data_IF_086946036005
#
_entry.id   IF_086946036005
#
_cell.length_a   1.000
_cell.length_b   1.000
_cell.length_c   1.000
_cell.angle_alpha   90.00
_cell.angle_beta   90.00
_cell.angle_gamma   90.00
#
_symmetry.space_group_name_H-M   'P 1'
#
loop_
_entity.id
_entity.type
_entity.pdbx_description
1 polymer ?
#
# COMPACT_ATOMS: atom_id res chain seq x y z
N UNK A 1 -19.31 2.98 -16.08
CA UNK A 1 -20.25 2.77 -14.31
C UNK A 1 -21.02 3.97 -14.27
N UNK A 2 -21.94 3.70 -13.55
CA UNK A 2 -22.30 4.88 -12.65
C UNK A 2 -22.82 4.24 -11.24
N UNK A 3 -22.02 5.88 -10.47
CA UNK A 3 -21.95 5.61 -9.02
C UNK A 3 -22.55 6.62 -8.42
N UNK A 4 -22.91 6.56 -7.47
CA UNK A 4 -23.94 7.26 -6.44
C UNK A 4 -22.82 8.36 -5.34
N UNK A 5 -21.27 7.56 -5.60
CA UNK A 5 -20.51 8.07 -4.92
C UNK A 5 -18.88 8.02 -5.15
N UNK A 6 -17.80 8.54 -4.88
CA UNK A 6 -16.48 8.15 -5.15
C UNK A 6 -15.99 7.18 -4.75
N UNK A 7 -16.44 6.81 -3.54
CA UNK A 7 -16.05 5.56 -2.79
C UNK A 7 -16.93 4.02 -3.62
N UNK A 8 -17.61 4.16 -4.33
CA UNK A 8 -18.09 3.18 -5.65
C UNK A 8 -17.31 3.02 -6.51
N UNK A 9 -16.40 3.61 -6.75
CA UNK A 9 -15.26 3.64 -7.58
C UNK A 9 -13.86 2.78 -7.17
N UNK A 10 -14.04 2.27 -6.06
CA UNK A 10 -12.69 2.29 -5.37
C UNK A 10 -12.91 0.49 -5.60
N UNK A 11 -11.55 -0.04 -6.13
CA UNK A 11 -11.49 -1.22 -6.68
C UNK A 11 -11.52 -1.79 -8.47
N UNK A 12 -11.30 -2.79 -8.93
CA UNK A 12 -11.70 -3.44 -10.28
C UNK A 12 -10.49 -2.33 -11.03
N UNK A 13 -9.08 -2.50 -10.40
CA UNK A 13 -7.81 -1.87 -10.86
C UNK A 13 -7.90 -2.60 -12.08
N UNK A 14 -6.93 -2.31 -13.11
CA UNK A 14 -6.53 -3.19 -14.02
C UNK A 14 -5.15 -3.99 -13.71
N UNK A 15 -4.97 -4.86 -14.39
CA UNK A 15 -4.14 -5.76 -14.91
C UNK A 15 -2.93 -4.98 -16.33
N UNK A 16 -2.12 -4.37 -16.05
CA UNK A 16 -1.39 -3.80 -16.92
C UNK A 16 -0.22 -4.38 -17.29
N UNK A 17 0.07 -5.25 -18.33
CA UNK A 17 0.88 -6.14 -19.25
C UNK A 17 2.18 -5.22 -19.04
N UNK A 18 3.54 -5.63 -18.49
CA UNK A 18 4.80 -4.87 -18.91
C UNK A 18 5.61 -5.39 -20.04
N UNK A 19 5.58 -4.20 -20.93
CA UNK A 19 6.11 -5.31 -22.67
C UNK A 19 7.74 -4.52 -22.37
N UNK A 20 8.26 -3.05 -22.21
CA UNK A 20 9.34 -3.20 -22.82
C UNK A 20 10.41 -2.83 -21.09
N UNK A 21 10.14 -2.94 -20.24
CA UNK A 21 11.17 -2.78 -18.90
C UNK A 21 11.82 -4.45 -19.01
N UNK A 22 11.51 -5.26 -18.86
CA UNK A 22 11.94 -6.66 -18.83
C UNK A 22 12.31 -7.51 -20.36
N UNK A 23 12.64 -6.94 -21.47
CA UNK A 23 12.64 -7.81 -22.62
C UNK A 23 11.33 -8.50 -23.18
N UNK A 24 11.41 -8.89 -24.38
CA UNK A 24 10.54 -9.94 -25.02
C UNK A 24 10.90 -11.08 -24.42
N UNK A 25 9.40 -12.00 -24.21
CA UNK A 25 9.21 -12.74 -23.52
C UNK A 25 8.98 -12.91 -22.46
N UNK A 26 9.44 -11.86 -21.17
CA UNK A 26 8.88 -11.54 -20.05
C UNK A 26 7.09 -11.59 -20.13
N UNK A 27 6.48 -12.38 -18.99
CA UNK A 27 5.46 -12.19 -18.69
C UNK A 27 4.80 -11.70 -17.41
N UNK A 28 5.15 -10.68 -17.52
CA UNK A 28 4.83 -9.72 -16.56
C UNK A 28 3.64 -8.76 -16.42
N UNK A 29 3.17 -8.85 -15.67
CA UNK A 29 1.63 -7.91 -15.05
C UNK A 29 2.07 -7.05 -13.79
N UNK A 30 1.43 -6.43 -13.98
CA UNK A 30 1.43 -5.43 -12.57
C UNK A 30 -0.08 -4.99 -12.23
N UNK A 31 -0.67 -5.10 -11.37
CA UNK A 31 -2.00 -4.72 -10.36
C UNK A 31 -2.48 -3.26 -10.57
N UNK A 32 -2.81 -2.47 -11.32
CA UNK A 32 -2.52 -0.73 -11.65
C UNK A 32 -3.63 -0.26 -10.35
N UNK A 33 -2.90 -0.13 -8.81
CA UNK A 33 -4.04 0.34 -7.92
C UNK A 33 -3.42 1.67 -7.75
N UNK A 34 -3.43 2.47 -8.41
CA UNK A 34 -3.31 4.07 -8.64
C UNK A 34 -4.55 4.33 -9.19
N UNK A 35 -5.43 3.53 -9.97
CA UNK A 35 -6.96 3.54 -10.43
C UNK A 35 -8.08 3.84 -9.52
N UNK A 36 -7.17 3.60 -8.14
CA UNK A 36 -8.41 3.94 -7.53
C UNK A 36 -8.19 5.47 -7.33
N UNK A 37 -9.25 6.30 -6.61
CA UNK A 37 -10.19 7.51 -6.95
C UNK A 37 -8.94 8.57 -5.86
N UNK A 38 -8.52 7.65 -4.59
CA UNK A 38 -7.27 8.65 -3.80
C UNK A 38 -6.28 8.14 -4.50
N UNK A 39 -6.33 7.46 -5.40
CA UNK A 39 -4.38 7.30 -6.22
C UNK A 39 -3.96 6.17 -5.93
N UNK A 40 -4.34 5.24 -4.76
CA UNK A 40 -3.58 4.05 -3.97
C UNK A 40 -4.41 3.25 -3.75
N UNK A 41 -3.22 1.81 -3.36
CA UNK A 41 -4.13 0.42 -2.99
C UNK A 41 -5.17 0.80 -1.38
N UNK A 42 -4.59 2.02 -0.39
CA UNK A 42 -4.84 2.57 0.52
C UNK A 42 -6.09 2.60 0.93
N UNK A 43 -7.05 3.39 -0.38
CA UNK A 43 -8.59 3.37 -0.88
C UNK A 43 -9.30 2.00 -0.33
N UNK A 44 -8.87 1.14 -0.71
CA UNK A 44 -9.61 -0.21 -0.27
C UNK A 44 -9.54 -0.22 1.14
N UNK A 45 -8.40 -0.47 2.08
CA UNK A 45 -8.53 -0.20 3.66
C UNK A 45 -9.15 0.35 4.04
N UNK A 46 -8.88 1.97 3.44
CA UNK A 46 -9.52 2.69 4.38
C UNK A 46 -11.22 2.80 4.23
N UNK A 47 -11.44 2.40 2.99
CA UNK A 47 -12.98 1.98 3.34
C UNK A 47 -13.58 0.99 4.03
N UNK A 48 -12.85 -0.24 3.92
CA UNK A 48 -13.02 -1.58 4.48
C UNK A 48 -13.29 -0.74 5.83
N UNK A 49 -11.67 -0.36 6.51
CA UNK A 49 -11.59 -0.50 8.05
C UNK A 49 -13.02 0.41 8.25
N UNK A 50 -13.07 1.67 7.58
CA UNK A 50 -14.60 2.42 8.44
C UNK A 50 -15.84 1.43 8.15
N UNK A 51 -15.99 0.73 7.50
CA UNK A 51 -17.52 0.47 7.31
C UNK A 51 -17.75 -0.83 8.30
N UNK A 52 -16.14 -1.49 8.56
CA UNK A 52 -16.52 -2.65 9.49
C UNK A 52 -16.35 -2.28 10.99
N UNK A 53 -15.82 -0.49 11.19
CA UNK A 53 -16.49 0.04 12.63
C UNK A 53 -17.41 0.42 12.72
N UNK A 54 -18.30 0.97 11.21
CA UNK A 54 -19.76 1.24 11.15
C UNK A 54 -20.46 0.22 11.73
N UNK A 55 -20.11 -1.32 10.95
CA UNK A 55 -20.97 -1.99 10.92
C UNK A 55 -21.06 -2.94 12.64
N UNK A 56 -19.73 -2.81 13.47
CA UNK A 56 -18.97 -3.11 14.76
C UNK A 56 -19.96 -2.48 15.81
N UNK A 57 -20.56 -0.84 15.14
CA UNK A 57 -20.92 0.20 16.03
C UNK A 57 -19.48 0.67 16.73
N UNK A 58 -18.38 0.42 16.79
CA UNK A 58 -17.44 0.97 17.44
C UNK A 58 -16.86 2.64 16.57
N UNK A 59 -17.79 2.74 15.52
CA UNK A 59 -17.84 4.48 14.73
C UNK A 59 -19.24 4.84 14.99
N UNK A 60 -19.27 5.40 15.24
CA UNK A 60 -20.63 6.34 15.54
C UNK A 60 -20.80 7.09 14.15
N UNK A 61 -21.87 7.35 13.37
CA UNK A 61 -22.65 8.41 12.68
C UNK A 61 -21.85 9.66 13.16
N UNK A 62 -21.18 10.86 12.26
CA UNK A 62 -20.56 12.14 12.77
C UNK A 62 -19.46 11.97 13.91
N UNK A 63 -19.20 10.39 14.14
CA UNK A 63 -17.59 10.23 15.06
C UNK A 63 -16.49 11.33 14.71
N UNK A 64 -15.35 11.00 15.10
CA UNK A 64 -13.59 11.12 15.22
C UNK A 64 -12.90 10.00 14.82
N UNK A 65 -12.54 10.44 13.75
CA UNK A 65 -11.61 8.85 12.92
C UNK A 65 -10.31 9.93 13.98
N UNK A 66 -8.83 8.83 14.31
CA UNK A 66 -8.08 9.70 14.68
C UNK A 66 -6.83 8.01 14.19
N UNK A 67 -5.74 8.48 13.93
CA UNK A 67 -4.75 7.89 12.79
C UNK A 67 -3.81 8.12 12.85
N UNK A 68 -2.89 7.52 13.30
CA UNK A 68 -1.36 8.27 13.41
C UNK A 68 -0.77 7.78 11.60
N UNK A 69 -0.71 8.47 10.78
CA UNK A 69 -0.27 8.23 9.32
C UNK A 69 -0.06 9.45 8.77
N UNK A 70 1.01 9.37 7.29
CA UNK A 70 1.23 10.60 6.39
C UNK A 70 1.16 10.36 5.26
N UNK A 71 1.28 9.00 5.04
CA UNK A 71 1.08 8.36 3.85
C UNK A 71 -0.55 8.23 3.05
N UNK A 72 -0.51 7.51 2.26
CA UNK A 72 -1.90 7.39 1.32
C UNK A 72 -2.92 6.53 2.35
N UNK A 73 -2.56 5.77 3.20
CA UNK A 73 -3.70 5.76 4.33
C UNK A 73 -4.39 6.72 4.81
N UNK A 74 -3.59 7.81 4.96
CA UNK A 74 -4.27 8.98 5.69
C UNK A 74 -5.59 9.95 4.26
N UNK A 75 -4.81 9.47 3.14
CA UNK A 75 -5.33 10.41 1.82
C UNK A 75 -6.89 9.53 1.93
N UNK A 76 -6.33 8.11 1.75
CA UNK A 76 -7.71 7.32 1.99
C UNK A 76 -8.74 7.41 3.04
N UNK A 77 -8.29 7.83 3.92
CA UNK A 77 -9.12 8.27 5.40
C UNK A 77 -9.81 9.26 4.70
N UNK A 78 -9.16 10.79 4.31
CA UNK A 78 -9.60 11.72 4.57
C UNK A 78 -10.49 11.39 3.13
N UNK A 79 -10.29 11.38 1.86
CA UNK A 79 -11.67 10.89 1.47
C UNK A 79 -12.89 10.01 1.78
N UNK A 80 -12.26 9.27 2.42
CA UNK A 80 -13.84 8.57 2.96
C UNK A 80 -14.83 9.25 4.03
N UNK A 81 -13.56 9.51 4.85
CA UNK A 81 -14.47 10.78 5.85
C UNK A 81 -14.96 11.65 5.80
N UNK A 82 -14.40 12.51 4.27
CA UNK A 82 -15.13 13.46 3.61
C UNK A 82 -16.59 12.85 3.26
N UNK A 83 -16.84 11.71 2.31
CA UNK A 83 -17.66 11.27 1.73
C UNK A 83 -18.66 10.52 2.75
N UNK A 84 -18.54 10.24 4.34
CA UNK A 84 -19.50 9.79 5.22
C UNK A 84 -19.82 10.84 6.04
N UNK A 85 -19.11 11.89 5.82
CA UNK A 85 -19.31 12.78 6.85
C UNK A 85 -18.93 12.56 8.72
N UNK A 86 -17.20 11.87 8.23
CA UNK A 86 -16.72 11.97 9.84
C UNK A 86 -15.83 13.05 9.91
N UNK A 87 -15.14 13.10 11.46
CA UNK A 87 -14.06 14.13 11.38
C UNK A 87 -13.20 13.49 11.67
N UNK A 88 -11.57 14.05 11.17
CA UNK A 88 -10.68 12.99 10.86
C UNK A 88 -8.99 13.75 11.33
N UNK A 89 -8.95 13.67 12.49
CA UNK A 89 -7.41 13.99 12.62
C UNK A 89 -6.86 13.31 12.26
N UNK A 90 -4.95 13.35 11.54
CA UNK A 90 -4.31 12.59 11.31
C UNK A 90 -3.06 12.98 12.19
N UNK A 91 -2.37 11.77 13.06
CA UNK A 91 -1.45 12.28 13.48
C UNK A 91 0.04 11.87 13.13
N UNK A 92 0.82 13.29 12.85
CA UNK A 92 1.61 12.96 12.22
C UNK A 92 3.41 13.48 12.47
N UNK A 93 4.68 13.26 12.39
CA UNK A 93 5.80 14.40 12.62
C UNK A 93 5.74 15.24 11.49
N UNK A 94 5.89 16.32 12.04
CA UNK A 94 6.04 17.95 11.59
C UNK A 94 6.94 17.95 10.46
N UNK A 95 7.75 17.09 10.14
CA UNK A 95 8.72 17.36 8.75
C UNK A 95 8.27 16.25 7.83
N UNK A 96 7.20 16.06 7.62
CA UNK A 96 6.05 15.58 6.78
C UNK A 96 5.88 16.37 5.43
N UNK A 97 5.75 15.65 4.16
CA UNK A 97 5.73 16.31 2.93
C UNK A 97 4.39 17.21 2.94
N UNK A 98 4.43 18.26 2.98
CA UNK A 98 3.29 19.34 2.23
C UNK A 98 2.39 19.11 1.07
N UNK A 99 2.79 18.54 0.18
CA UNK A 99 1.80 18.15 -0.98
C UNK A 99 0.84 17.21 -0.29
N UNK A 100 1.20 16.10 0.76
CA UNK A 100 0.14 15.19 1.28
C UNK A 100 -0.20 15.87 2.33
N UNK A 101 0.32 17.02 3.02
CA UNK A 101 -0.88 17.48 3.96
C UNK A 101 -1.95 18.69 3.26
N UNK A 102 -1.32 19.01 2.24
CA UNK A 102 -2.29 20.00 1.50
C UNK A 102 -3.65 19.04 0.86
N UNK A 103 -3.28 18.06 0.34
CA UNK A 103 -4.04 16.87 -0.21
C UNK A 103 -5.16 16.51 0.54
N UNK A 104 -4.37 16.36 1.89
CA UNK A 104 -5.52 15.63 2.91
C UNK A 104 -6.45 16.92 3.48
N UNK A 105 -6.18 18.56 3.67
CA UNK A 105 -6.61 19.22 4.22
C UNK A 105 -8.00 19.52 3.15
N UNK A 106 -7.30 19.34 1.71
CA UNK A 106 -8.70 19.82 0.94
C UNK A 106 -9.76 18.84 0.62
N UNK A 107 -9.54 17.95 1.70
CA UNK A 107 -10.97 16.34 1.32
C UNK A 107 -11.34 16.96 3.25
N UNK A 108 -10.73 18.01 4.07
CA UNK A 108 -11.22 18.36 5.24
C UNK A 108 -10.82 17.61 6.54
N UNK A 109 -9.27 16.98 6.26
CA UNK A 109 -9.15 16.18 7.38
C UNK A 109 -7.63 17.61 8.01
N UNK A 110 -8.03 17.76 9.61
CA UNK A 110 -6.89 18.26 10.70
C UNK A 110 -5.83 17.37 11.17
N UNK A 111 -5.22 18.23 11.60
CA UNK A 111 -3.85 17.45 12.44
C UNK A 111 -3.24 17.51 13.65
N UNK A 112 -2.49 16.68 14.30
CA UNK A 112 -1.96 16.58 15.19
C UNK A 112 -0.86 16.58 15.09
N UNK A 113 0.06 17.73 15.20
CA UNK A 113 1.94 17.34 14.76
C UNK A 113 2.72 17.13 15.93
N UNK A 114 3.74 16.10 15.77
CA UNK A 114 4.32 15.79 16.93
C UNK A 114 6.16 16.15 16.13
N UNK A 115 6.66 16.69 17.40
CA UNK A 115 7.92 16.75 17.09
C UNK A 115 8.50 15.81 15.82
N UNK A 116 9.32 15.95 14.89
CA UNK A 116 9.62 15.13 14.25
C UNK A 116 11.21 14.04 15.09
N UNK A 117 11.24 14.31 15.90
CA UNK A 117 12.87 13.88 16.27
C UNK A 117 11.91 12.54 17.01
N UNK A 118 10.29 12.26 17.15
CA UNK A 118 10.02 11.47 18.34
C UNK A 118 9.41 10.41 17.14
N UNK A 119 9.46 10.94 15.84
CA UNK A 119 9.11 9.98 14.31
C UNK A 119 7.59 9.10 14.58
N UNK A 120 7.34 8.15 14.12
CA UNK A 120 6.37 7.68 13.88
C UNK A 120 5.72 7.12 15.58
N UNK A 121 7.12 6.19 16.60
CA UNK A 121 6.97 5.98 17.47
C UNK A 121 6.11 7.18 18.25
N UNK A 122 6.29 8.42 18.44
CA UNK A 122 5.38 9.52 18.97
C UNK A 122 4.64 9.90 18.65
N UNK A 123 4.31 9.80 17.31
CA UNK A 123 2.96 9.74 16.43
C UNK A 123 1.54 8.85 17.17
N UNK A 124 2.27 7.58 17.07
CA UNK A 124 1.36 6.70 17.61
C UNK A 124 1.28 6.94 18.72
N UNK A 125 1.95 7.22 19.92
CA UNK A 125 1.46 7.66 21.29
C UNK A 125 0.55 8.93 21.25
N UNK A 126 0.90 9.40 20.55
CA UNK A 126 0.13 10.85 20.94
C UNK A 126 -1.50 10.53 20.02
N UNK A 127 -1.76 9.76 19.02
CA UNK A 127 -2.92 9.10 18.14
C UNK A 127 -3.35 8.63 19.57
N UNK A 128 -2.66 7.77 20.42
CA UNK A 128 -3.35 7.08 21.36
C UNK A 128 -4.16 7.83 22.63
N UNK A 129 -3.19 8.88 22.93
CA UNK A 129 -3.64 9.63 24.07
C UNK A 129 -4.69 10.26 23.27
N UNK A 130 -5.17 11.11 22.41
CA UNK A 130 -6.53 11.63 21.60
C UNK A 130 -7.73 10.86 21.58
N UNK A 131 -7.08 9.73 21.14
CA UNK A 131 -8.62 8.68 21.04
C UNK A 131 -9.00 8.55 22.51
N UNK A 132 -8.00 8.14 23.77
CA UNK A 132 -7.93 8.30 25.40
C UNK A 132 -9.13 9.53 25.37
N UNK A 133 -8.53 10.48 24.75
CA UNK A 133 -9.19 11.98 25.36
C UNK A 133 -10.61 12.21 24.65
N UNK A 134 -10.99 11.38 23.75
CA UNK A 134 -12.06 12.37 22.62
C UNK A 134 -12.76 11.24 22.58
N UNK A 135 -14.16 12.05 23.22
CA UNK A 135 -15.39 10.66 23.59
C UNK A 135 -15.65 10.35 21.80
N UNK A 136 -16.29 8.97 21.85
CA UNK A 136 -16.56 8.59 20.48
C UNK A 136 -15.30 8.42 19.30
N UNK A 137 -14.53 8.97 19.63
CA UNK A 137 -13.20 8.74 18.78
C UNK A 137 -12.55 7.25 18.61
N UNK A 138 -12.46 6.99 17.04
CA UNK A 138 -11.65 5.51 16.78
C UNK A 138 -10.46 5.99 15.86
N UNK A 139 -9.75 4.77 15.98
CA UNK A 139 -8.36 4.33 15.47
C UNK A 139 -8.75 3.96 14.82
N UNK A 140 -8.44 3.73 13.10
CA UNK A 140 -8.04 2.32 12.17
C UNK A 140 -7.40 1.29 12.65
N UNK A 141 -5.84 1.28 13.23
CA UNK A 141 -4.60 0.83 13.59
C UNK A 141 -4.52 -0.61 12.51
N UNK A 142 -4.26 0.70 11.20
CA UNK A 142 -3.86 -0.07 9.80
C UNK A 142 -2.96 -1.41 9.75
N UNK A 143 -2.18 -1.62 10.58
CA UNK A 143 -1.38 -2.91 10.90
C UNK A 143 -1.41 -3.63 11.56
N UNK A 144 -2.62 -3.80 11.85
CA UNK A 144 -3.82 -5.18 13.02
C UNK A 144 -5.06 -4.99 12.56
N UNK A 145 -5.77 -4.08 12.02
CA UNK A 145 -7.26 -4.34 11.78
C UNK A 145 -7.12 -5.12 10.40
N UNK A 146 -7.96 -6.23 11.02
CA UNK A 146 -8.42 -7.80 10.42
C UNK A 146 -8.97 -7.20 8.50
N UNK A 147 -10.31 -6.32 8.98
CA UNK A 147 -10.80 -5.53 7.70
C UNK A 147 -9.70 -5.20 6.55
N UNK A 148 -8.39 -4.50 6.99
CA UNK A 148 -7.37 -4.74 6.04
C UNK A 148 -7.07 -5.90 5.18
N UNK A 149 -6.81 -6.77 5.98
CA UNK A 149 -7.24 -8.23 4.90
C UNK A 149 -8.12 -8.99 4.51
N UNK A 150 -8.95 -8.78 4.99
CA UNK A 150 -10.44 -9.04 4.42
C UNK A 150 -10.86 -8.38 3.45
N UNK A 151 -10.84 -6.81 3.00
CA UNK A 151 -10.53 -6.64 1.82
C UNK A 151 -10.43 -6.75 0.80
N UNK A 152 -8.73 -7.33 1.21
CA UNK A 152 -8.05 -7.92 -0.06
C UNK A 152 -8.30 -9.21 -0.53
N UNK A 153 -8.96 -9.87 0.30
CA UNK A 153 -9.49 -11.34 0.06
C UNK A 153 -10.83 -11.38 -0.72
N UNK A 154 -11.41 -10.13 -0.38
CA UNK A 154 -12.97 -10.34 -1.16
C UNK A 154 -12.90 -9.13 -2.20
N UNK A 155 -11.86 -8.28 -2.51
CA UNK A 155 -12.18 -7.58 -3.69
C UNK A 155 -10.75 -7.98 -4.54
N UNK A 156 -9.35 -7.66 -4.11
CA UNK A 156 -8.22 -7.58 -4.76
C UNK A 156 -7.74 -8.99 -5.25
N UNK A 157 -8.18 -10.00 -4.84
CA UNK A 157 -8.30 -11.38 -4.97
C UNK A 157 -8.62 -11.87 -6.37
N UNK A 158 -9.98 -11.58 -5.46
CA UNK A 158 -11.12 -11.91 -6.52
C UNK A 158 -10.98 -11.42 -7.99
N UNK A 159 -10.59 -10.28 -8.20
CA UNK A 159 -10.14 -9.16 -9.09
C UNK A 159 -8.89 -10.08 -10.30
N UNK A 160 -7.82 -10.60 -9.08
CA UNK A 160 -7.05 -11.07 -10.26
C UNK A 160 -7.36 -12.71 -10.36
N UNK A 161 -8.35 -13.41 -10.03
CA UNK A 161 -8.65 -14.78 -10.30
C UNK A 161 -9.60 -14.31 -11.24
N UNK A 162 -10.09 -13.05 -11.46
CA UNK A 162 -11.24 -13.18 -12.67
C UNK A 162 -10.48 -12.40 -13.90
N UNK A 163 -8.86 -12.07 -13.90
CA UNK A 163 -8.45 -11.35 -15.07
C UNK A 163 -7.27 -12.82 -15.44
N UNK A 164 -7.12 -13.32 -14.43
CA UNK A 164 -5.87 -14.46 -14.87
C UNK A 164 -6.90 -16.67 -14.75
N UNK A 165 -7.55 -16.42 -15.41
CA UNK A 165 -8.16 -17.62 -15.40
C UNK A 165 -6.85 -18.78 -15.35
N UNK A 166 -5.98 -18.75 -16.21
CA UNK A 166 -5.27 -19.93 -16.21
C UNK A 166 -3.66 -19.80 -15.24
N UNK A 167 -3.95 -19.11 -13.94
CA UNK A 167 -3.22 -19.16 -12.86
C UNK A 167 -2.16 -18.26 -13.49
N UNK A 168 -1.21 -17.78 -12.49
CA UNK A 168 -0.11 -16.39 -12.10
C UNK A 168 0.96 -18.27 -11.79
N UNK A 169 2.09 -18.06 -11.74
CA UNK A 169 3.25 -18.48 -11.48
C UNK A 169 4.11 -18.66 -10.17
N UNK A 170 4.04 -16.53 -10.21
CA UNK A 170 5.04 -15.88 -9.03
C UNK A 170 3.97 -14.67 -8.70
N UNK A 171 3.70 -14.25 -7.30
CA UNK A 171 3.05 -12.84 -6.94
C UNK A 171 4.41 -12.43 -6.08
N UNK A 172 4.94 -11.11 -6.29
CA UNK A 172 5.36 -10.51 -6.10
C UNK A 172 5.34 -8.90 -5.59
N UNK A 173 5.69 -8.81 -4.18
CA UNK A 173 4.77 -7.52 -3.88
C UNK A 173 5.74 -6.94 -2.06
N UNK A 174 5.41 -5.75 -2.23
CA UNK A 174 6.22 -5.08 -1.38
C UNK A 174 5.00 -4.78 0.07
N UNK A 175 5.89 -4.91 1.15
CA UNK A 175 5.46 -5.33 2.78
C UNK A 175 5.16 -3.84 3.21
N UNK A 176 4.19 -3.51 3.23
CA UNK A 176 3.61 -2.33 4.02
C UNK A 176 2.92 -3.17 5.40
N UNK A 177 1.43 -2.78 5.19
CA UNK A 177 0.78 -3.14 6.46
C UNK A 177 0.64 -4.83 6.19
N UNK A 178 1.39 -5.55 5.02
CA UNK A 178 1.02 -6.83 5.30
C UNK A 178 -0.47 -7.33 4.90
N UNK A 179 -1.17 -6.55 4.94
CA UNK A 179 -2.67 -7.19 4.44
C UNK A 179 -3.23 -7.41 2.70
N UNK A 180 -2.59 -6.78 2.16
CA UNK A 180 -2.80 -6.73 0.78
C UNK A 180 -1.66 -8.51 0.47
N UNK A 181 -1.11 -8.61 0.99
CA UNK A 181 0.00 -9.71 0.38
C UNK A 181 -0.63 -10.75 0.90
N UNK A 182 -1.25 -10.73 2.33
CA UNK A 182 -2.03 -11.91 3.40
C UNK A 182 -3.25 -12.09 2.66
N UNK A 183 -4.13 -11.26 2.42
CA UNK A 183 -5.34 -11.20 1.94
C UNK A 183 -5.23 -12.10 0.36
N UNK A 184 -4.41 -11.54 -0.33
CA UNK A 184 -4.36 -12.20 -1.66
C UNK A 184 -3.89 -13.18 -1.86
N UNK A 185 -2.56 -13.55 -1.12
CA UNK A 185 -1.77 -14.83 -1.08
C UNK A 185 -2.61 -15.91 -0.40
N UNK A 186 -3.24 -15.85 0.35
CA UNK A 186 -4.27 -16.85 1.18
C UNK A 186 -5.60 -17.22 -0.17
N UNK A 187 -6.04 -16.62 -0.71
CA UNK A 187 -7.17 -16.97 -1.96
C UNK A 187 -6.25 -17.09 -3.09
N UNK A 188 -5.61 -16.83 -3.19
CA UNK A 188 -4.48 -17.36 -5.09
C UNK A 188 -3.87 -18.61 -4.60
N UNK A 189 -3.31 -18.80 -3.55
CA UNK A 189 -2.76 -20.46 -3.05
C UNK A 189 -3.37 -20.92 -2.76
N UNK A 190 -4.52 -20.89 -2.55
CA UNK A 190 -6.15 -21.97 -2.57
C UNK A 190 -6.50 -22.65 -3.64
N UNK A 191 -6.59 -21.22 -4.94
CA UNK A 191 -7.10 -21.70 -6.60
C UNK A 191 -5.66 -22.47 -7.13
N UNK A 192 -4.33 -21.31 -6.84
CA UNK A 192 -3.41 -21.93 -7.69
C UNK A 192 -2.08 -22.57 -6.15
N UNK A 193 -2.25 -23.64 -6.06
CA UNK A 193 -1.14 -24.03 -4.87
C UNK A 193 0.19 -24.17 -5.47
N UNK A 194 0.53 -24.07 -6.45
CA UNK A 194 1.83 -23.99 -7.54
C UNK A 194 2.36 -22.49 -7.22
N UNK A 195 1.42 -21.28 -6.82
CA UNK A 195 1.87 -19.88 -6.95
C UNK A 195 3.06 -19.74 -5.94
N UNK A 196 3.86 -18.98 -6.35
CA UNK A 196 5.05 -18.85 -5.40
C UNK A 196 4.72 -17.63 -5.10
N UNK A 197 5.50 -16.76 -3.75
CA UNK A 197 5.19 -15.69 -3.12
C UNK A 197 5.92 -15.29 -2.42
N UNK A 198 6.36 -13.65 -3.08
CA UNK A 198 7.17 -13.25 -2.84
C UNK A 198 7.31 -12.01 -2.03
N UNK A 199 7.43 -11.46 -0.52
CA UNK A 199 7.62 -10.55 -0.19
C UNK A 199 8.59 -9.77 -0.68
N UNK A 200 8.60 -8.20 -0.48
CA UNK A 200 9.50 -6.95 -0.88
C UNK A 200 9.40 -6.19 -0.19
N UNK A 201 10.92 -6.24 0.28
CA UNK A 201 10.93 -5.11 2.03
C UNK A 201 13.13 -4.22 1.14
N UNK A 202 12.80 -3.31 2.14
CA UNK A 202 14.29 -2.50 2.21
C UNK A 202 15.12 -3.29 2.47
N UNK A 203 16.80 -3.24 1.63
CA UNK A 203 17.76 -3.81 2.01
C UNK A 203 18.40 -3.62 3.41
N UNK A 204 17.63 -1.81 3.73
CA UNK A 204 18.11 -1.09 5.07
C UNK A 204 17.35 -1.66 6.68
N UNK A 205 16.06 -2.47 6.00
CA UNK A 205 15.64 -2.35 6.95
C UNK A 205 15.36 -3.50 6.73
N UNK A 206 15.50 -4.68 6.78
CA UNK A 206 15.14 -6.14 6.16
C UNK A 206 14.86 -6.92 7.60
N UNK A 207 13.35 -6.63 7.74
CA UNK A 207 13.03 -7.39 9.32
C UNK A 207 12.16 -8.61 8.88
N UNK A 208 11.32 -8.53 7.56
CA UNK A 208 11.16 -9.88 7.99
C UNK A 208 12.11 -11.11 7.14
N UNK A 209 12.94 -10.81 7.35
CA UNK A 209 14.00 -11.32 6.65
C UNK A 209 15.02 -11.72 7.89
N UNK A 210 14.66 -11.22 8.81
CA UNK A 210 15.59 -11.32 10.58
C UNK A 210 16.49 -10.47 10.47
N UNK A 211 16.69 -9.18 9.59
CA UNK A 211 17.36 -8.39 10.49
C UNK A 211 16.61 -7.08 10.93
N UNK A 212 17.77 -6.07 11.44
CA UNK A 212 17.33 -4.91 12.05
C UNK A 212 16.60 -3.77 11.20
N UNK A 213 15.62 -3.10 11.89
CA UNK A 213 15.15 -2.19 11.39
C UNK A 213 16.00 -0.73 11.35
N UNK A 214 15.91 0.25 10.20
CA UNK A 214 16.67 1.12 10.28
C UNK A 214 15.44 1.82 9.44
N UNK A 215 16.13 3.36 9.44
CA UNK A 215 15.54 4.69 8.39
C UNK A 215 15.83 3.87 6.91
N UNK A 216 14.78 4.31 6.01
CA UNK A 216 14.99 4.27 4.46
C UNK A 216 14.26 4.94 3.75
N UNK A 217 14.33 5.08 2.49
CA UNK A 217 14.20 6.29 1.65
C UNK A 217 12.76 5.77 0.79
N UNK A 218 12.31 4.84 0.83
CA UNK A 218 11.31 3.58 -0.47
C UNK A 218 9.84 3.47 0.85
N UNK A 219 8.98 5.10 0.48
CA UNK A 219 7.98 5.00 1.16
C UNK A 219 7.03 3.97 0.84
N UNK A 220 5.98 3.84 2.00
CA UNK A 220 4.98 2.56 1.46
C UNK A 220 4.87 1.25 1.59
N UNK A 221 6.37 0.78 2.19
CA UNK A 221 6.70 -0.42 2.49
C UNK A 221 8.05 -0.30 3.79
N UNK A 222 8.34 -1.78 4.25
CA UNK A 222 9.36 -1.47 5.22
C UNK A 222 9.53 -0.71 6.67
N UNK A 223 8.45 -1.14 7.64
CA UNK A 223 7.48 -0.55 8.62
C UNK A 223 8.63 -0.55 9.64
N UNK A 224 9.53 -1.36 9.51
CA UNK A 224 10.52 -1.47 10.87
C UNK A 224 10.20 -2.30 11.65
N UNK A 225 8.88 -3.30 11.56
CA UNK A 225 8.25 -4.38 12.05
C UNK A 225 7.74 -5.38 11.51
N UNK A 226 7.49 -6.57 11.73
CA UNK A 226 6.45 -7.17 11.03
C UNK A 226 4.78 -7.16 11.65
N UNK A 227 3.95 -6.52 10.37
CA UNK A 227 2.89 -6.49 10.79
C UNK A 227 1.95 -7.80 11.26
N UNK A 228 1.04 -7.13 12.20
CA UNK A 228 0.17 -8.14 12.30
C UNK A 228 -0.81 -8.76 11.50
N UNK A 229 -1.47 -7.90 10.59
CA UNK A 229 -1.79 -8.36 9.32
C UNK A 229 -0.72 -9.18 8.16
N UNK A 230 0.74 -9.27 8.47
CA UNK A 230 1.15 -10.37 7.69
C UNK A 230 1.37 -11.71 8.05
N UNK A 231 1.33 -12.65 7.15
CA UNK A 231 0.94 -13.72 7.40
C UNK A 231 2.34 -14.73 6.54
N UNK A 232 3.48 -14.87 7.57
CA UNK A 232 4.58 -14.85 6.66
C UNK A 232 4.66 -16.37 6.52
N UNK A 233 3.31 -17.15 6.74
CA UNK A 233 3.90 -18.55 6.55
C UNK A 233 3.13 -18.59 5.48
N UNK A 234 2.51 -17.80 4.53
CA UNK A 234 2.61 -18.10 2.62
C UNK A 234 3.49 -17.38 1.72
N UNK A 235 4.62 -16.99 2.29
CA UNK A 235 6.04 -16.57 1.88
C UNK A 235 6.59 -18.09 1.52
N UNK A 236 6.87 -17.81 0.40
CA UNK A 236 7.78 -18.84 -0.11
C UNK A 236 9.26 -17.86 -0.35
N UNK A 237 9.75 -16.62 -0.13
CA UNK A 237 10.93 -16.33 0.22
C UNK A 237 10.47 -14.49 0.27
N UNK A 238 11.83 -13.38 0.51
CA UNK A 238 11.87 -12.61 0.85
C UNK A 238 12.91 -11.94 -0.20
N UNK A 239 12.29 -11.11 -0.64
CA UNK A 239 13.69 -9.79 -1.87
C UNK A 239 13.76 -8.48 -1.41
N UNK A 240 15.14 -8.96 -1.36
CA UNK A 240 15.49 -7.44 -0.71
C UNK A 240 15.38 -6.06 -2.15
N UNK A 241 15.28 -5.31 -1.55
CA UNK A 241 15.95 -3.95 -2.81
C UNK A 241 16.19 -2.59 -1.91
N UNK A 242 17.69 -2.01 -2.93
CA UNK A 242 17.84 -1.22 -2.68
C UNK A 242 16.75 -0.02 -3.03
N UNK A 243 17.44 1.26 -2.52
CA UNK A 243 16.45 2.47 -2.61
C UNK A 243 16.92 2.94 -3.83
N UNK A 244 18.13 2.76 -4.66
CA UNK A 244 18.51 3.41 -6.12
C UNK A 244 18.13 2.82 -6.97
N UNK A 245 17.84 1.06 -7.10
CA UNK A 245 16.98 0.48 -7.65
C UNK A 245 15.64 0.70 -7.69
N UNK A 246 15.01 0.56 -6.68
CA UNK A 246 13.71 0.85 -6.79
C UNK A 246 13.55 2.80 -7.20
N UNK A 247 14.11 3.41 -7.18
CA UNK A 247 13.66 4.89 -7.44
C UNK A 247 13.93 4.66 -9.30
N UNK A 248 15.09 4.09 -9.66
CA UNK A 248 15.46 3.61 -11.41
C UNK A 248 14.31 3.10 -12.14
N UNK A 249 13.99 2.17 -11.52
CA UNK A 249 12.80 1.44 -12.45
C UNK A 249 10.99 2.19 -11.73
N UNK A 250 11.29 2.87 -10.72
CA UNK A 250 10.03 3.81 -11.18
C UNK A 250 10.07 4.58 -12.46
N UNK A 251 11.34 5.20 -12.61
CA UNK A 251 11.73 6.28 -13.98
C UNK A 251 11.66 5.23 -15.11
N UNK A 252 12.32 4.33 -14.98
CA UNK A 252 12.12 3.58 -16.22
C UNK A 252 10.66 3.04 -16.44
N UNK A 253 9.74 2.97 -15.57
CA UNK A 253 8.35 2.48 -15.96
C UNK A 253 7.76 3.58 -16.43
N UNK A 254 7.95 4.77 -16.11
CA UNK A 254 7.22 6.23 -16.58
C UNK A 254 7.90 6.33 -17.89
N UNK A 255 9.23 5.91 -18.03
CA UNK A 255 10.12 6.38 -20.08
C UNK A 255 9.61 4.92 -20.69
N UNK A 256 9.37 3.91 -20.28
CA UNK A 256 9.38 2.64 -21.13
C UNK A 256 7.79 1.96 -21.29
N UNK A 257 7.49 2.34 -19.89
CA UNK A 257 5.68 1.73 -20.33
C UNK A 257 4.27 2.78 -20.17
N UNK A 258 5.63 4.41 -20.00
CA UNK A 258 4.44 5.51 -19.84
C UNK A 258 3.53 5.63 -18.15
N UNK A 259 4.15 4.48 -17.44
CA UNK A 259 3.48 4.52 -15.83
C UNK A 259 4.39 5.07 -14.83
N UNK A 260 4.31 6.30 -14.33
CA UNK A 260 4.47 7.26 -13.27
C UNK A 260 4.05 7.17 -12.48
N UNK A 261 4.86 5.67 -11.51
CA UNK A 261 4.61 4.72 -10.26
C UNK A 261 5.62 5.64 -9.12
N UNK A 262 5.00 5.73 -7.22
CA UNK A 262 5.49 5.46 -6.60
C UNK A 262 7.02 4.69 -6.38
N UNK A 263 7.48 5.19 -5.81
CA UNK A 263 8.98 4.60 -5.40
C UNK A 263 9.17 2.76 -5.01
N UNK A 264 7.71 2.62 -4.02
CA UNK A 264 7.51 1.42 -3.52
C UNK A 264 7.11 0.46 -5.15
N UNK A 265 6.40 0.79 -5.82
CA UNK A 265 6.29 0.11 -7.11
C UNK A 265 7.46 -0.56 -7.62
N UNK A 266 8.19 1.10 -7.72
CA UNK A 266 9.97 0.71 -8.27
C UNK A 266 10.22 -0.47 -7.69
N UNK A 267 10.11 -0.35 -6.08
CA UNK A 267 10.87 -1.48 -5.68
C UNK A 267 10.43 -2.83 -5.79
N UNK A 268 8.93 -2.96 -6.28
CA UNK A 268 8.11 -4.48 -6.80
C UNK A 268 9.12 -4.54 -8.49
N UNK A 269 8.80 -3.95 -8.73
CA UNK A 269 9.47 -3.37 -10.26
C UNK A 269 10.94 -4.40 -10.00
N UNK A 270 11.70 -3.59 -8.89
CA UNK A 270 13.26 -4.06 -9.19
C UNK A 270 13.52 -5.49 -8.46
N UNK A 271 12.42 -5.81 -7.85
CA UNK A 271 13.11 -7.37 -7.15
C UNK A 271 11.96 -8.03 -8.26
N UNK A 272 11.16 -7.50 -9.16
CA UNK A 272 10.93 -8.53 -10.34
C UNK A 272 11.85 -8.88 -11.69
N UNK A 273 12.72 -8.07 -11.28
CA UNK A 273 13.67 -7.99 -12.32
C UNK A 273 14.70 -8.96 -11.58
N UNK A 274 15.17 -8.84 -10.44
CA UNK A 274 16.23 -9.63 -9.23
C UNK A 274 15.15 -11.39 -9.69
N UNK A 275 14.78 -11.70 -9.77
CA UNK A 275 14.01 -12.81 -9.86
C UNK A 275 13.85 -13.44 -10.99
N UNK A 276 13.56 -12.78 -12.47
CA UNK A 276 13.40 -12.97 -13.38
C UNK A 276 14.35 -14.11 -13.93
N UNK A 277 15.43 -13.73 -13.77
CA UNK A 277 16.38 -15.26 -14.44
C UNK A 277 16.63 -16.33 -13.72
N UNK A 278 15.84 -16.30 -12.40
CA UNK A 278 15.83 -17.42 -12.00
C UNK A 278 14.43 -18.90 -12.23
N UNK A 279 13.61 -17.59 -12.75
CA UNK A 279 12.16 -18.21 -12.93
C UNK A 279 12.55 -19.12 -14.33
N UNK A 280 11.36 -20.51 -14.58
CA UNK A 280 10.87 -20.61 -15.67
C UNK A 280 10.87 -19.90 -16.80
N UNK A 281 11.55 -19.71 -18.29
CA UNK A 281 10.87 -19.22 -19.68
C UNK A 281 9.40 -19.57 -19.07
N UNK A 282 8.20 -18.36 -19.96
CA UNK A 282 7.38 -18.23 -19.73
C UNK A 282 6.56 -17.92 -18.28
N UNK A 283 7.26 -17.98 -17.49
CA UNK A 283 6.10 -17.66 -15.84
C UNK A 283 5.57 -16.83 -16.11
N UNK A 284 4.62 -16.83 -15.38
CA UNK A 284 3.34 -15.53 -15.56
C UNK A 284 3.37 -14.64 -13.68
N UNK A 285 4.49 -13.82 -13.68
CA UNK A 285 4.66 -12.87 -12.91
C UNK A 285 3.86 -11.77 -12.70
N UNK A 286 3.43 -11.80 -11.71
CA UNK A 286 1.84 -10.59 -11.00
C UNK A 286 2.81 -9.74 -10.03
N UNK A 287 2.93 -8.40 -10.25
CA UNK A 287 3.32 -7.66 -9.24
C UNK A 287 2.00 -6.23 -8.73
N UNK A 288 2.84 -5.18 -8.23
CA UNK A 288 2.23 -4.55 -7.95
C UNK A 288 2.09 -2.98 -8.12
N UNK A 289 1.50 -1.91 -8.94
CA UNK A 289 1.91 -0.71 -8.91
C UNK A 289 0.82 0.60 -7.66
N UNK A 290 1.17 0.85 -6.40
CA UNK A 290 0.18 0.66 -5.43
C UNK A 290 -0.27 2.51 -5.85
N UNK A 291 0.21 3.25 -6.00
CA UNK A 291 0.16 4.80 -5.83
C UNK A 291 1.03 5.09 -7.61
N UNK A 292 0.28 6.58 -7.37
CA UNK A 292 0.77 7.53 -8.59
C UNK A 292 2.12 7.95 -8.10
N UNK A 293 3.20 8.43 -8.95
CA UNK A 293 4.38 8.99 -8.78
C UNK A 293 4.13 10.46 -8.25
N UNK A 294 3.25 10.84 -8.69
CA UNK A 294 3.25 12.59 -8.58
C UNK A 294 3.17 13.20 -7.31
N UNK A 295 3.43 11.99 -6.24
CA UNK A 295 2.95 12.13 -4.40
C UNK A 295 4.70 11.93 -4.08
N UNK A 296 5.65 12.04 -5.36
CA UNK A 296 6.72 12.05 -4.69
C UNK A 296 7.79 13.05 -5.45
N UNK A 297 7.27 14.13 -6.37
CA UNK A 297 7.91 14.84 -6.96
C UNK A 297 9.07 16.11 -6.68
N UNK A 298 8.53 16.40 -4.81
CA UNK A 298 9.54 16.79 -3.87
C UNK A 298 10.76 15.59 -3.44
N UNK A 299 10.82 14.61 -3.30
CA UNK A 299 11.57 13.54 -2.92
C UNK A 299 12.98 13.44 -3.53
N UNK A 300 14.12 13.93 -3.29
CA UNK A 300 15.11 14.00 -3.34
C UNK A 300 15.50 12.84 -3.88
N UNK A 301 16.52 12.55 -5.32
CA UNK A 301 17.50 11.72 -6.29
C UNK A 301 16.19 11.08 -6.63
N UNK A 302 14.46 11.14 -6.67
CA UNK A 302 13.09 10.31 -6.84
C UNK A 302 13.49 10.88 -8.68
N UNK A 303 13.40 12.20 -9.04
CA UNK A 303 13.68 12.44 -10.45
C UNK A 303 14.87 13.56 -10.92
N UNK A 304 15.14 13.47 -11.70
CA UNK A 304 16.06 14.19 -12.48
C UNK A 304 15.43 15.74 -12.22
N UNK A 305 16.77 16.72 -12.01
CA UNK A 305 16.57 18.10 -12.04
C UNK A 305 16.73 18.64 -13.21
#
# INVERSE_FOLDING_TARGET
MKADNILQTIGNTPHIRINRLFGDGALVWVKSERGNPGGSIKDRIALAMVEDAERSGALKAGGTIIEPTSGNTGIGLAMVAAVKGYKLVLVMPDGMSVERRRLMLAYGASFDLTPRALGMKGAIARAQELVASTPGAWMPQQFENPANVDVHVRTTAQEILADFPDGLDVLITGVGTGGHLSGCAKVLKAAWPQLKVYAVEPVASPVISGGAPAPHPIQGIGAGFIPKNLDTSLLDGVIQVDAEPAREMARRSAREEGMLVGISSGATLAAIAQKLPELPAGSRVLGFNYDTGERYLSVEGFLPV
#
